data_IF_874886838507
#
_entry.id   IF_874886838507
#
_cell.length_a   1.000
_cell.length_b   1.000
_cell.length_c   1.000
_cell.angle_alpha   90.00
_cell.angle_beta   90.00
_cell.angle_gamma   90.00
#
_symmetry.space_group_name_H-M   'P 1'
#
loop_
_entity.id
_entity.type
_entity.pdbx_description
1 polymer ?
#
# COMPACT_ATOMS: atom_id res chain seq x y z
N UNK A 1 -1.87 3.72 25.90
CA UNK A 1 -1.98 2.77 24.49
C UNK A 1 -1.13 2.77 23.80
N UNK A 2 -0.38 2.02 23.92
CA UNK A 2 0.74 1.84 22.93
C UNK A 2 0.48 1.53 21.75
N UNK A 3 -0.63 2.29 20.54
CA UNK A 3 -0.94 1.89 19.57
C UNK A 3 0.15 1.63 18.84
N UNK A 4 -0.12 0.28 18.31
CA UNK A 4 0.83 -0.55 17.17
C UNK A 4 0.98 0.20 15.69
N UNK A 5 1.80 0.99 15.57
CA UNK A 5 2.66 1.70 14.49
C UNK A 5 2.00 1.07 13.14
N UNK A 6 1.34 1.93 12.46
CA UNK A 6 1.25 1.49 11.44
C UNK A 6 2.58 1.10 10.12
N UNK A 7 2.48 -0.29 9.97
CA UNK A 7 3.99 0.10 9.17
C UNK A 7 3.57 0.49 7.89
N UNK A 8 5.08 1.01 7.69
CA UNK A 8 5.62 1.75 6.84
C UNK A 8 6.83 0.93 6.35
N UNK A 9 5.86 0.22 4.93
CA UNK A 9 6.79 -0.77 4.27
C UNK A 9 7.78 -0.02 2.68
N UNK A 10 9.15 0.47 3.30
CA UNK A 10 9.92 0.91 2.02
C UNK A 10 9.97 -0.04 1.29
N UNK A 11 10.06 0.46 -0.08
CA UNK A 11 10.37 -0.28 -1.42
C UNK A 11 11.18 0.79 -2.55
N UNK A 12 12.08 1.30 -2.13
CA UNK A 12 12.70 2.19 -3.19
C UNK A 12 13.02 1.82 -5.09
N UNK A 13 13.10 0.67 -5.12
CA UNK A 13 12.67 0.19 -6.23
C UNK A 13 11.69 0.68 -7.47
N UNK A 14 10.58 0.76 -6.47
CA UNK A 14 8.98 1.33 -7.62
C UNK A 14 9.58 2.67 -8.32
N UNK A 15 10.28 3.16 -7.50
CA UNK A 15 11.07 4.82 -8.28
C UNK A 15 11.69 5.12 -9.81
N UNK A 16 12.16 3.32 -9.50
CA UNK A 16 13.14 3.25 -11.33
C UNK A 16 12.75 2.74 -11.57
N UNK A 17 12.83 2.60 -13.03
CA UNK A 17 13.55 4.17 -13.75
C UNK A 17 11.83 5.19 -13.48
N UNK A 18 12.30 6.58 -13.38
CA UNK A 18 11.06 7.63 -13.25
C UNK A 18 10.47 7.29 -14.53
N UNK A 19 8.86 8.23 -14.61
CA UNK A 19 8.19 7.66 -15.25
C UNK A 19 8.26 8.76 -16.49
N UNK A 20 8.47 8.47 -17.88
CA UNK A 20 9.36 9.30 -18.96
C UNK A 20 8.19 9.65 -19.56
N UNK A 21 8.41 11.15 -19.74
CA UNK A 21 7.56 12.00 -20.69
C UNK A 21 6.64 11.25 -22.00
N UNK A 22 7.83 10.76 -23.14
CA UNK A 22 7.80 10.56 -24.48
C UNK A 22 6.84 9.37 -24.35
N UNK A 23 5.97 8.44 -23.28
CA UNK A 23 4.99 7.78 -23.46
C UNK A 23 3.87 7.88 -22.94
N UNK A 24 3.79 9.39 -22.83
CA UNK A 24 2.46 10.04 -21.87
C UNK A 24 1.71 11.08 -22.95
N UNK A 25 0.45 10.66 -22.97
CA UNK A 25 -0.40 11.44 -23.66
C UNK A 25 -0.50 12.55 -23.17
N UNK A 26 -0.53 14.29 -23.73
CA UNK A 26 -0.96 15.43 -23.23
C UNK A 26 -2.28 15.33 -22.70
N UNK A 27 -2.71 16.68 -21.85
CA UNK A 27 -4.01 16.45 -21.67
C UNK A 27 -4.17 17.83 -22.24
N UNK A 28 -5.63 18.31 -22.40
CA UNK A 28 -6.05 19.63 -22.77
C UNK A 28 -5.35 20.59 -21.27
N UNK A 29 -5.37 20.13 -20.69
CA UNK A 29 -4.76 21.15 -18.99
C UNK A 29 -3.27 20.39 -18.66
N UNK A 30 -2.79 19.66 -18.86
CA UNK A 30 -1.50 19.26 -18.11
C UNK A 30 -0.73 18.35 -19.59
N UNK A 31 0.89 18.94 -19.73
CA UNK A 31 1.76 18.24 -20.37
C UNK A 31 1.97 16.68 -20.01
N UNK A 32 3.09 15.96 -21.09
CA UNK A 32 3.15 14.84 -20.82
C UNK A 32 4.32 14.97 -19.49
N UNK A 33 5.38 16.10 -19.14
CA UNK A 33 5.97 16.45 -18.62
C UNK A 33 5.69 16.37 -17.22
N UNK A 34 4.36 17.25 -16.71
CA UNK A 34 3.59 17.56 -15.58
C UNK A 34 3.15 15.73 -14.79
N UNK A 35 2.92 15.17 -16.15
CA UNK A 35 1.73 13.87 -16.10
C UNK A 35 3.44 12.99 -15.34
N UNK A 36 4.36 12.87 -15.78
CA UNK A 36 5.22 11.67 -15.47
C UNK A 36 5.87 12.63 -13.91
N UNK A 37 5.89 13.83 -13.96
CA UNK A 37 6.44 14.46 -12.28
C UNK A 37 5.24 13.85 -11.43
N UNK A 38 4.05 14.11 -11.47
CA UNK A 38 3.45 13.86 -10.54
C UNK A 38 3.60 12.08 -10.72
N UNK A 39 3.19 11.49 -11.56
CA UNK A 39 3.08 10.22 -11.08
C UNK A 39 4.29 9.36 -10.40
N UNK A 40 5.63 10.08 -10.96
CA UNK A 40 6.61 9.78 -10.03
C UNK A 40 6.99 10.46 -8.52
N UNK A 41 6.42 11.31 -8.74
CA UNK A 41 6.10 11.84 -6.74
C UNK A 41 5.02 10.78 -5.99
N UNK A 42 3.75 10.11 -7.21
CA UNK A 42 3.05 9.60 -6.16
C UNK A 42 3.89 7.92 -5.86
N UNK A 43 4.56 7.55 -6.91
CA UNK A 43 5.36 6.35 -6.52
C UNK A 43 6.48 6.28 -5.37
N UNK A 44 7.02 7.57 -5.15
CA UNK A 44 7.81 7.84 -4.65
C UNK A 44 7.31 8.14 -3.61
N UNK A 45 6.14 8.65 -3.17
CA UNK A 45 5.29 8.81 -1.80
C UNK A 45 4.99 7.03 -1.23
N UNK A 46 4.80 6.14 -1.71
CA UNK A 46 4.27 4.95 -2.13
C UNK A 46 5.54 4.06 -1.33
N UNK A 47 6.55 4.56 -2.43
CA UNK A 47 8.23 3.61 -1.72
C UNK A 47 8.34 4.24 -0.66
N UNK A 48 8.03 5.22 -0.58
CA UNK A 48 8.83 5.72 1.27
C UNK A 48 7.90 4.97 2.14
N UNK A 49 6.90 4.79 2.05
CA UNK A 49 5.59 3.72 2.86
C UNK A 49 4.92 5.01 3.32
N UNK A 50 4.42 6.04 2.38
CA UNK A 50 2.99 6.46 2.71
C UNK A 50 3.52 7.99 4.19
N UNK A 51 4.91 8.26 3.91
CA UNK A 51 4.72 9.33 5.06
C UNK A 51 4.08 10.60 5.12
N UNK A 52 3.72 10.88 6.18
CA UNK A 52 2.91 12.39 6.11
C UNK A 52 3.45 13.49 6.00
N UNK A 53 4.72 13.61 6.03
CA UNK A 53 5.49 14.88 5.66
C UNK A 53 6.08 14.82 4.46
N UNK A 54 5.68 13.75 3.49
CA UNK A 54 5.52 13.81 1.88
C UNK A 54 4.20 14.32 1.07
N UNK A 55 2.94 14.20 1.68
CA UNK A 55 1.64 14.46 1.52
C UNK A 55 1.81 16.04 1.38
N UNK A 56 1.11 16.35 0.00
CA UNK A 56 0.64 18.13 0.06
C UNK A 56 -0.47 18.17 -0.71
N UNK A 57 -1.05 19.04 -1.08
CA UNK A 57 -2.08 20.10 -1.80
C UNK A 57 -1.83 19.18 -2.96
N UNK A 58 -0.76 18.77 -4.10
CA UNK A 58 -0.91 18.99 -5.15
C UNK A 58 -0.39 17.27 -5.52
N UNK A 59 -0.13 16.45 -4.53
CA UNK A 59 -0.66 15.49 -4.83
C UNK A 59 -1.96 14.69 -4.34
N UNK A 60 -2.66 15.86 -3.07
CA UNK A 60 -4.03 15.60 -3.18
C UNK A 60 -5.16 15.89 -4.52
N UNK A 61 -5.04 16.88 -4.93
CA UNK A 61 -5.78 17.54 -5.92
C UNK A 61 -5.44 16.30 -6.81
N UNK A 62 -4.52 15.85 -7.61
CA UNK A 62 -4.15 14.73 -8.46
C UNK A 62 -5.40 13.23 -7.97
N UNK A 63 -4.40 12.93 -6.98
CA UNK A 63 -4.68 12.06 -6.29
C UNK A 63 -6.35 11.56 -6.14
N UNK A 64 -6.97 12.77 -5.65
CA UNK A 64 -8.85 12.76 -4.99
C UNK A 64 -9.37 12.44 -7.04
N UNK A 65 -8.54 12.43 -8.17
CA UNK A 65 -9.14 12.74 -9.12
C UNK A 65 -9.10 11.20 -9.92
N UNK A 66 -8.00 10.47 -10.00
CA UNK A 66 -7.28 9.44 -10.03
C UNK A 66 -7.82 8.25 -9.37
N UNK A 67 -7.88 6.77 -10.42
CA UNK A 67 -8.10 5.58 -9.65
C UNK A 67 -9.98 5.89 -9.14
N UNK A 68 -10.65 6.26 -9.18
CA UNK A 68 -12.06 6.63 -9.49
C UNK A 68 -11.93 6.91 -7.76
N UNK A 69 -11.79 7.78 -6.83
CA UNK A 69 -11.06 7.90 -5.57
C UNK A 69 -12.75 9.41 -5.85
N UNK A 70 -13.24 9.43 -4.62
CA UNK A 70 -13.70 10.56 -4.44
C UNK A 70 -12.97 11.50 -3.59
N UNK A 71 -13.01 13.06 -3.44
CA UNK A 71 -12.53 14.12 -2.73
C UNK A 71 -13.03 13.58 -1.52
N UNK A 72 -12.52 13.47 -0.53
CA UNK A 72 -12.51 13.29 0.57
C UNK A 72 -12.19 14.66 1.20
N UNK A 73 -13.28 15.46 2.40
CA UNK A 73 -13.17 17.11 2.63
C UNK A 73 -12.21 17.72 2.88
N UNK A 74 -11.06 17.46 2.94
CA UNK A 74 -9.99 17.47 2.91
C UNK A 74 -8.57 17.19 2.67
N UNK A 75 -7.15 17.83 2.40
CA UNK A 75 -5.73 17.12 2.13
C UNK A 75 -5.73 15.88 3.14
N UNK A 76 -6.06 16.63 4.78
CA UNK A 76 -6.03 16.06 5.89
C UNK A 76 -6.62 15.27 6.37
N UNK A 77 -7.74 14.90 5.87
CA UNK A 77 -8.87 13.81 6.14
C UNK A 77 -8.46 13.05 5.01
N UNK A 78 -8.11 12.89 3.89
CA UNK A 78 -7.68 12.22 2.57
C UNK A 78 -6.62 11.26 3.12
N UNK A 79 -5.70 11.64 3.72
CA UNK A 79 -4.46 10.85 4.14
C UNK A 79 -4.97 10.25 5.41
N UNK A 80 -5.52 10.80 6.53
CA UNK A 80 -6.01 9.93 7.36
C UNK A 80 -6.99 9.04 6.64
N UNK A 81 -8.03 9.05 5.99
CA UNK A 81 -8.68 7.94 6.04
C UNK A 81 -7.89 6.98 4.49
N UNK A 82 -7.04 7.22 4.01
CA UNK A 82 -6.53 6.10 2.54
C UNK A 82 -4.84 5.59 3.52
N UNK A 83 -4.46 6.50 4.24
CA UNK A 83 -2.76 6.29 4.61
C UNK A 83 -2.63 5.75 6.27
N UNK A 84 -3.54 6.04 6.81
CA UNK A 84 -3.22 5.99 8.78
C UNK A 84 -2.90 4.76 9.16
N UNK A 85 -3.43 4.18 8.55
CA UNK A 85 -3.19 2.67 9.10
C UNK A 85 -2.77 1.46 7.87
N UNK A 86 -1.87 0.24 8.59
CA UNK A 86 -1.73 -0.80 7.39
C UNK A 86 -2.66 -1.28 6.67
N UNK A 87 -3.76 -1.34 7.31
CA UNK A 87 -5.21 -1.71 6.51
C UNK A 87 -5.30 -0.75 5.02
N UNK A 88 -5.60 0.35 5.63
CA UNK A 88 -6.08 1.64 5.04
C UNK A 88 -5.13 1.98 3.76
N UNK A 89 -3.43 1.46 3.92
CA UNK A 89 -2.65 1.71 2.84
C UNK A 89 -2.51 0.40 2.03
N UNK A 90 -3.06 -1.02 2.99
CA UNK A 90 -3.00 -2.29 1.55
C UNK A 90 -4.45 -2.17 0.59
N UNK A 91 -5.27 -1.33 1.19
CA UNK A 91 -6.66 -1.41 0.53
C UNK A 91 -6.29 -0.14 -0.44
N UNK A 92 -5.46 0.78 -0.22
CA UNK A 92 -5.38 1.89 -1.15
C UNK A 92 -4.95 1.23 -2.33
N UNK A 93 -3.46 0.21 -1.68
CA UNK A 93 -2.54 -0.30 -3.04
C UNK A 93 -3.73 -1.28 -3.86
N UNK A 94 -4.59 -1.87 -3.44
CA UNK A 94 -5.63 -3.07 -4.13
C UNK A 94 -6.43 -2.27 -4.75
N UNK A 95 -7.12 -1.03 -4.45
CA UNK A 95 -7.87 -0.23 -5.42
C UNK A 95 -7.17 -0.14 -6.17
N UNK A 96 -5.65 0.80 -6.28
CA UNK A 96 -5.25 0.88 -7.74
C UNK A 96 -4.94 -0.20 -8.30
N UNK A 97 -4.55 -1.66 -8.11
CA UNK A 97 -4.54 -2.88 -8.49
C UNK A 97 -5.98 -2.97 -9.43
N UNK A 98 -6.98 -2.90 -8.78
CA UNK A 98 -7.89 -3.32 -9.49
C UNK A 98 -8.47 -2.54 -10.12
N UNK A 99 -8.30 -1.31 -10.71
CA UNK A 99 -8.63 -0.18 -10.82
C UNK A 99 -8.59 -0.33 -12.70
N UNK A 100 -9.67 -0.26 -13.28
CA UNK A 100 -8.80 -0.50 -14.74
C UNK A 100 -8.29 0.59 -15.81
N UNK A 101 -8.22 1.81 -14.94
CA UNK A 101 -7.77 3.23 -15.55
C UNK A 101 -8.55 3.18 -16.89
N UNK A 102 -9.50 3.54 -16.75
CA UNK A 102 -10.50 3.65 -18.14
C UNK A 102 -10.60 5.05 -18.56
N UNK A 103 -10.85 5.92 -20.20
CA UNK A 103 -10.41 6.86 -20.48
C UNK A 103 -9.79 7.12 -21.11
N UNK A 104 -9.65 8.31 -22.62
CA UNK A 104 -9.16 8.55 -23.38
C UNK A 104 -7.73 9.56 -22.38
N UNK A 105 -6.37 8.87 -23.12
CA UNK A 105 -5.28 9.30 -21.96
C UNK A 105 -5.33 10.62 -22.46
N UNK A 106 -5.85 11.59 -23.86
CA UNK A 106 -5.92 13.23 -24.21
C UNK A 106 -6.88 13.27 -23.10
N UNK A 107 -7.58 13.18 -22.72
CA UNK A 107 -8.59 13.50 -21.54
C UNK A 107 -8.49 13.14 -20.00
N UNK A 108 -8.06 12.31 -19.99
CA UNK A 108 -7.46 11.41 -18.73
C UNK A 108 -6.18 11.50 -18.50
N UNK A 109 -5.91 10.87 -17.09
CA UNK A 109 -4.42 10.40 -16.66
C UNK A 109 -4.54 8.91 -16.75
N UNK A 110 -5.18 8.00 -17.56
CA UNK A 110 -5.08 6.48 -17.40
C UNK A 110 -3.83 5.61 -17.89
N UNK A 111 -3.29 6.56 -18.80
CA UNK A 111 -1.77 6.03 -19.45
C UNK A 111 -0.74 5.85 -17.70
N UNK A 112 -0.94 7.21 -17.35
CA UNK A 112 -0.13 7.12 -15.90
C UNK A 112 -0.35 6.42 -14.71
N UNK A 113 -2.21 6.09 -15.09
CA UNK A 113 -2.88 5.51 -13.43
C UNK A 113 -2.17 4.13 -14.05
N UNK A 114 -2.12 3.92 -15.41
CA UNK A 114 -1.71 2.20 -15.84
C UNK A 114 -0.10 1.78 -15.53
N UNK A 115 0.67 3.24 -15.61
CA UNK A 115 1.86 2.83 -15.14
C UNK A 115 2.31 2.64 -13.85
N UNK A 116 1.58 3.56 -12.86
CA UNK A 116 1.66 3.20 -11.77
C UNK A 116 1.16 1.74 -10.62
N UNK A 117 0.06 1.42 -11.77
CA UNK A 117 -0.84 0.04 -11.53
C UNK A 117 0.01 -1.08 -11.75
N UNK A 118 0.78 -1.19 -13.25
CA UNK A 118 1.41 -2.44 -13.58
C UNK A 118 2.90 -2.48 -13.02
N UNK A 119 3.40 -1.31 -12.22
CA UNK A 119 4.42 -1.32 -11.33
C UNK A 119 4.10 -1.81 -9.87
N UNK A 120 3.02 -1.47 -8.99
CA UNK A 120 2.37 -1.93 -7.66
C UNK A 120 2.18 -3.47 -7.75
N UNK A 121 2.01 -4.24 -8.99
CA UNK A 121 1.41 -5.21 -9.19
C UNK A 121 2.72 -5.97 -9.49
N UNK A 122 3.75 -5.34 -10.38
CA UNK A 122 4.79 -5.77 -10.48
C UNK A 122 5.73 -6.03 -8.81
N UNK A 123 5.64 -5.04 -8.33
CA UNK A 123 6.70 -5.09 -6.75
C UNK A 123 6.27 -5.70 -5.69
N UNK A 124 5.14 -6.67 -5.94
CA UNK A 124 4.73 -7.33 -4.34
C UNK A 124 4.04 -6.79 -3.30
N UNK A 125 3.96 -5.58 -3.68
CA UNK A 125 4.11 -4.47 -2.21
C UNK A 125 2.87 -4.80 -1.52
N UNK A 126 1.66 -5.62 -2.20
CA UNK A 126 -0.21 -5.52 -1.59
C UNK A 126 0.50 -6.96 -0.90
N UNK A 127 0.84 -7.83 -1.55
CA UNK A 127 1.10 -9.19 -0.22
C UNK A 127 2.07 -8.62 1.13
N UNK A 128 3.25 -7.64 0.42
CA UNK A 128 4.18 -7.21 1.52
C UNK A 128 3.41 -6.75 2.77
N UNK A 129 1.97 -5.54 2.64
CA UNK A 129 1.21 -4.82 3.18
C UNK A 129 -0.25 -6.24 3.96
N UNK A 130 -0.18 -7.43 3.32
CA UNK A 130 -0.97 -8.12 3.85
C UNK A 130 -0.47 -9.03 5.19
N UNK A 131 0.91 -9.31 4.31
CA UNK A 131 1.96 -9.95 5.56
C UNK A 131 1.98 -8.91 6.92
N UNK A 132 1.96 -7.80 6.70
CA UNK A 132 2.41 -6.95 7.83
C UNK A 132 0.69 -7.10 8.33
N UNK A 133 0.35 -7.02 8.21
CA UNK A 133 -1.28 -6.79 8.35
C UNK A 133 -1.66 -7.80 9.38
N UNK A 134 -1.29 -9.06 9.00
CA UNK A 134 -1.81 -10.38 9.98
C UNK A 134 -0.50 -10.51 10.87
N UNK A 135 0.38 -9.95 10.58
CA UNK A 135 1.45 -9.62 11.87
C UNK A 135 1.01 -9.01 12.72
N UNK A 136 0.38 -8.05 12.54
CA UNK A 136 -0.10 -6.72 13.52
C UNK A 136 -1.46 -7.40 14.14
N UNK A 137 -2.29 -8.11 13.27
CA UNK A 137 -3.50 -8.89 13.93
C UNK A 137 -3.10 -9.92 14.85
N UNK A 138 -1.86 -10.83 14.57
CA UNK A 138 -1.48 -12.21 15.39
C UNK A 138 -0.62 -11.37 16.73
N UNK A 139 -0.02 -10.21 16.77
CA UNK A 139 0.94 -9.61 17.59
C UNK A 139 -0.69 -9.03 18.80
N UNK A 140 -1.38 -7.98 18.36
CA UNK A 140 -2.87 -7.53 18.97
C UNK A 140 -3.29 -8.77 19.55
N UNK A 141 -3.82 -9.81 18.87
CA UNK A 141 -4.52 -10.96 19.64
C UNK A 141 -3.62 -11.72 20.70
N UNK A 142 -2.13 -12.25 20.42
CA UNK A 142 -1.29 -12.22 21.52
C UNK A 142 -1.56 -11.40 23.10
N UNK A 143 -1.32 -10.70 22.10
CA UNK A 143 -1.48 -9.33 24.03
C UNK A 143 -2.55 -9.61 24.72
N UNK A 144 -3.58 -9.21 23.65
CA UNK A 144 -5.07 -9.63 24.85
C UNK A 144 -4.92 -10.77 25.43
N UNK A 145 -5.00 -11.82 24.93
CA UNK A 145 -4.57 -13.28 25.37
C UNK A 145 -3.84 -13.00 26.82
N UNK A 146 -2.42 -12.46 26.62
CA UNK A 146 -1.74 -12.19 27.88
C UNK A 146 -2.32 -11.43 28.66
N UNK A 147 -3.43 -9.87 28.28
CA UNK A 147 -3.77 -9.35 29.12
C UNK A 147 -4.87 -10.03 30.00
N UNK A 148 -5.53 -10.76 29.11
CA UNK A 148 -6.51 -11.67 29.90
C UNK A 148 -6.54 -12.73 30.77
N UNK A 149 -5.03 -13.58 30.52
CA UNK A 149 -4.55 -14.73 31.30
C UNK A 149 -3.91 -14.22 32.89
N UNK A 150 -3.09 -12.80 32.56
CA UNK A 150 -2.74 -12.00 33.80
C UNK A 150 -4.06 -11.48 34.52
N UNK A 151 -5.31 -11.10 33.99
CA UNK A 151 -6.00 -10.26 34.73
C UNK A 151 -7.10 -11.69 35.55
N UNK A 152 -6.71 -13.05 34.68
CA UNK A 152 -8.08 -13.99 35.28
C UNK A 152 -7.36 -15.03 36.55
N UNK A 153 -5.62 -14.51 36.05
CA UNK A 153 -4.65 -15.80 36.14
C UNK A 153 -4.99 -17.43 36.18
N UNK A 154 -5.07 -17.60 34.77
CA UNK A 154 -4.80 -18.63 34.02
C UNK A 154 -3.49 -18.61 33.48
N UNK A 155 -2.80 -20.05 33.37
CA UNK A 155 -1.57 -20.42 32.95
C UNK A 155 -1.90 -20.66 31.80
N UNK A 156 -1.61 -20.04 30.31
CA UNK A 156 -1.29 -20.17 28.91
C UNK A 156 -0.19 -21.63 28.58
N UNK A 157 -0.81 -22.51 27.97
CA UNK A 157 0.34 -23.21 27.41
C UNK A 157 1.44 -22.65 26.84
N UNK A 158 2.63 -23.70 27.30
CA UNK A 158 3.89 -23.40 26.32
C UNK A 158 3.63 -23.49 24.93
N UNK A 159 4.15 -22.40 24.01
CA UNK A 159 4.23 -22.53 22.79
C UNK A 159 4.71 -23.91 22.56
N UNK A 160 3.87 -25.10 22.25
CA UNK A 160 4.33 -25.85 21.02
C UNK A 160 5.06 -25.82 19.62
N UNK A 161 6.35 -25.78 20.17
CA UNK A 161 7.26 -25.87 18.79
C UNK A 161 6.62 -26.44 18.00
N UNK A 162 6.43 -26.09 16.46
CA UNK A 162 5.92 -26.97 15.34
C UNK A 162 6.76 -28.54 15.63
N UNK A 163 5.95 -29.86 15.81
CA UNK A 163 6.77 -30.82 15.59
C UNK A 163 7.45 -31.01 14.60
N UNK A 164 8.90 -31.67 14.55
CA UNK A 164 9.64 -31.64 13.04
C UNK A 164 9.33 -32.52 11.80
N UNK A 165 8.62 -32.21 10.88
CA UNK A 165 8.21 -32.53 10.03
C UNK A 165 8.30 -33.70 9.69
N UNK A 166 7.68 -34.60 9.67
CA UNK A 166 8.30 -36.32 9.44
C UNK A 166 9.25 -36.21 8.26
N UNK A 167 9.95 -36.84 7.99
CA UNK A 167 11.15 -36.66 7.10
C UNK A 167 10.19 -37.29 5.77
N UNK A 168 10.22 -36.74 4.72
CA UNK A 168 9.50 -36.98 3.55
C UNK A 168 10.92 -37.85 3.05
N UNK A 169 9.67 -39.42 3.16
CA UNK A 169 10.48 -40.86 2.03
C UNK A 169 10.30 -40.55 1.06
N UNK A 170 11.31 -40.22 -0.23
CA UNK A 170 10.97 -40.30 -1.45
C UNK A 170 10.88 -41.74 -1.83
N UNK A 171 10.42 -42.58 -1.93
CA UNK A 171 9.98 -43.80 -2.03
C UNK A 171 9.82 -43.32 -3.77
N UNK A 172 11.25 -44.26 -4.32
CA UNK A 172 11.45 -44.14 -6.09
C UNK A 172 9.78 -44.94 -6.61
N UNK A 173 9.30 -44.16 -7.13
CA UNK A 173 8.39 -45.16 -8.52
C UNK A 173 8.70 -43.98 -9.65
#
# INVERSE_FOLDING_TARGET
MSGTQAAAIAYPALRRPPIQPTGLTPTQWSDAAEKAKIGSALLSFIARGFPQSGWNRKLYERLSSMFGHIAHYDVHGFWGAQFSTTEARRDFLRNIVLHRCYGDPAWTWSDVEREIRDRIIGSGLVEAYDRALRAEHEAQERAELARLANRFRIELPLETQPDPAPPVQVELF
#
